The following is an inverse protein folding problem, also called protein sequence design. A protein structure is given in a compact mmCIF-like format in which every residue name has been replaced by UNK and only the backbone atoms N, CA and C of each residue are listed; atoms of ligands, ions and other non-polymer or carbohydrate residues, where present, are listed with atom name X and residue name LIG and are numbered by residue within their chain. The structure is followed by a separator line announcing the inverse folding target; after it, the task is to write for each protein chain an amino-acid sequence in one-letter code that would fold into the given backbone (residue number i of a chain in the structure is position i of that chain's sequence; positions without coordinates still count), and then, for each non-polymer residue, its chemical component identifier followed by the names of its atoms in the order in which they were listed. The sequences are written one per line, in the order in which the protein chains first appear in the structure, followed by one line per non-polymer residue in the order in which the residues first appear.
data_IF_344550950401
#
_entry.id   IF_344550950401
#
_cell.length_a   1.000
_cell.length_b   1.000
_cell.length_c   1.000
_cell.angle_alpha   90.00
_cell.angle_beta   90.00
_cell.angle_gamma   90.00
#
_symmetry.space_group_name_H-M   'P 1'
#
loop_
_entity.id
_entity.type
_entity.pdbx_description
1 polymer ?
#
# COMPACT_ATOMS: atom_id res chain seq x y z
N UNK A 1 1.90 -16.65 35.48
CA UNK A 1 1.47 -16.86 34.52
C UNK A 1 0.78 -15.14 33.99
N UNK A 2 0.80 -14.10 35.18
CA UNK A 2 0.21 -13.13 35.35
C UNK A 2 0.77 -11.78 34.12
N UNK A 3 2.10 -12.02 33.67
CA UNK A 3 3.07 -10.92 32.88
C UNK A 3 2.60 -11.62 31.45
N UNK A 4 1.94 -12.85 30.98
CA UNK A 4 1.54 -13.42 30.01
C UNK A 4 0.09 -12.84 29.33
N UNK A 5 -1.07 -12.51 30.11
CA UNK A 5 -1.86 -11.99 29.44
C UNK A 5 -1.83 -10.50 29.38
N UNK A 6 -0.88 -10.04 30.23
CA UNK A 6 -0.72 -8.48 29.72
C UNK A 6 0.32 -8.35 28.50
N UNK A 7 0.71 -9.16 28.17
CA UNK A 7 1.70 -9.22 27.01
C UNK A 7 1.04 -9.33 25.73
N UNK A 8 -0.07 -10.16 25.90
CA UNK A 8 -1.21 -10.94 24.81
C UNK A 8 -2.14 -9.68 24.55
N UNK A 9 -2.53 -8.85 25.49
CA UNK A 9 -3.51 -7.59 25.22
C UNK A 9 -2.68 -6.85 24.73
N UNK A 10 -1.13 -6.47 24.72
CA UNK A 10 -0.99 -5.28 24.25
C UNK A 10 -0.57 -6.01 22.32
N UNK A 11 -0.31 -7.12 22.00
CA UNK A 11 0.18 -7.56 20.80
C UNK A 11 -1.02 -7.58 20.01
N UNK A 12 -2.54 -7.90 20.46
CA UNK A 12 -3.81 -7.90 19.98
C UNK A 12 -4.75 -8.13 20.57
N UNK A 13 -5.73 -6.44 20.63
CA UNK A 13 -7.07 -6.62 21.41
C UNK A 13 -7.60 -7.17 21.56
N UNK A 14 -8.10 -8.27 20.36
CA UNK A 14 -9.27 -9.03 19.45
C UNK A 14 -8.95 -10.41 19.73
N UNK A 15 -7.38 -10.84 19.81
CA UNK A 15 -7.00 -12.19 20.10
C UNK A 15 -7.59 -13.03 18.64
N UNK A 16 -7.88 -12.56 17.69
CA UNK A 16 -8.25 -13.18 16.23
C UNK A 16 -7.40 -14.05 15.44
N UNK A 17 -5.89 -13.72 16.15
CA UNK A 17 -4.83 -14.00 14.89
C UNK A 17 -3.85 -14.49 15.87
N UNK A 18 -3.92 -14.83 17.53
CA UNK A 18 -3.62 -15.48 18.07
C UNK A 18 -3.92 -16.64 18.92
N UNK A 19 -2.47 -17.70 19.04
CA UNK A 19 -2.83 -19.00 19.61
C UNK A 19 -1.67 -19.38 20.71
N UNK A 20 -2.86 -19.22 21.86
CA UNK A 20 -1.93 -19.77 22.53
C UNK A 20 -1.21 -21.29 22.87
N UNK A 21 0.06 -21.30 22.99
CA UNK A 21 0.69 -22.42 23.59
C UNK A 21 0.86 -22.44 25.10
N UNK A 22 1.12 -23.38 25.80
CA UNK A 22 1.13 -23.99 26.94
C UNK A 22 1.85 -25.04 27.05
N UNK A 23 3.24 -25.16 27.74
CA UNK A 23 4.26 -25.77 27.61
C UNK A 23 4.66 -26.22 29.30
N UNK A 24 5.50 -27.15 29.36
CA UNK A 24 6.18 -27.67 30.64
C UNK A 24 4.97 -27.99 31.69
N UNK A 25 3.74 -28.62 30.83
CA UNK A 25 2.86 -29.45 31.62
C UNK A 25 2.92 -30.49 33.24
N UNK A 26 4.34 -30.96 32.39
CA UNK A 26 4.75 -31.84 33.22
C UNK A 26 5.39 -31.51 35.11
N UNK A 27 5.89 -30.17 34.58
CA UNK A 27 6.60 -29.18 36.14
C UNK A 27 5.50 -28.56 36.71
N UNK A 28 4.01 -28.80 36.90
CA UNK A 28 3.26 -28.16 37.20
C UNK A 28 3.35 -28.87 38.64
N UNK A 29 3.02 -27.86 39.64
CA UNK A 29 3.26 -28.37 41.19
C UNK A 29 1.42 -29.09 41.58
N UNK A 30 2.00 -30.56 42.00
CA UNK A 30 1.31 -31.20 42.61
C UNK A 30 0.11 -30.37 43.06
N UNK A 31 -0.87 -30.69 42.51
CA UNK A 31 -2.07 -29.95 43.12
C UNK A 31 -2.73 -28.51 42.49
N UNK A 32 -1.96 -28.48 41.21
CA UNK A 32 -2.03 -27.38 40.58
C UNK A 32 -2.91 -28.10 39.14
N UNK A 33 -3.78 -27.42 38.79
CA UNK A 33 -4.62 -28.31 37.56
C UNK A 33 -4.47 -27.22 36.45
N UNK A 34 -3.63 -27.12 35.19
CA UNK A 34 -4.50 -26.17 34.09
C UNK A 34 -5.05 -26.65 33.16
N UNK A 35 -6.28 -27.66 33.82
CA UNK A 35 -7.72 -27.73 33.27
C UNK A 35 -8.06 -26.33 32.81
N UNK A 36 -8.20 -25.37 33.55
CA UNK A 36 -9.16 -24.31 33.69
C UNK A 36 -8.51 -23.01 32.20
N UNK A 37 -7.36 -23.34 32.31
CA UNK A 37 -5.95 -22.87 31.68
C UNK A 37 -6.40 -23.15 30.49
N UNK A 38 -6.70 -24.12 30.09
CA UNK A 38 -6.89 -25.07 28.64
C UNK A 38 -7.95 -25.05 28.16
N UNK A 39 -9.13 -25.20 29.11
CA UNK A 39 -9.94 -24.70 28.81
C UNK A 39 -10.72 -23.47 28.55
N UNK A 40 -9.51 -22.36 28.60
CA UNK A 40 -9.57 -21.49 27.96
C UNK A 40 -10.98 -20.48 29.29
N UNK A 41 -11.05 -21.04 30.68
CA UNK A 41 -11.55 -20.32 31.45
C UNK A 41 -10.77 -19.20 31.95
N UNK A 42 -9.55 -19.38 32.27
CA UNK A 42 -8.38 -18.37 32.60
C UNK A 42 -8.23 -17.05 31.87
N UNK A 43 -7.82 -17.43 30.14
CA UNK A 43 -7.52 -16.75 29.54
C UNK A 43 -8.67 -16.75 28.18
N UNK A 44 -9.01 -15.97 27.77
CA UNK A 44 -9.92 -16.07 26.70
C UNK A 44 -9.60 -15.81 25.28
N UNK A 45 -8.97 -17.00 24.72
CA UNK A 45 -8.14 -17.04 23.56
C UNK A 45 -9.48 -17.53 22.02
N UNK A 46 -9.71 -17.09 21.49
CA UNK A 46 -10.31 -17.33 19.80
C UNK A 46 -9.88 -18.28 19.06
N UNK A 47 -7.97 -18.61 19.26
CA UNK A 47 -8.15 -19.96 18.01
C UNK A 47 -7.52 -21.03 19.02
N UNK A 48 -7.88 -21.00 20.55
CA UNK A 48 -7.40 -22.19 21.57
C UNK A 48 -6.41 -21.92 22.20
N UNK A 49 -6.42 -22.86 23.50
CA UNK A 49 -5.19 -23.26 23.61
C UNK A 49 -4.59 -24.39 23.82
N UNK A 50 -2.94 -24.62 23.15
CA UNK A 50 -3.04 -25.74 23.19
C UNK A 50 -1.77 -26.24 23.82
N UNK A 51 -2.29 -27.44 24.77
CA UNK A 51 -0.51 -28.02 25.62
C UNK A 51 0.72 -28.78 25.11
N UNK A 52 1.84 -28.40 25.41
CA UNK A 52 2.83 -29.50 25.07
C UNK A 52 3.51 -30.01 25.36
N UNK A 53 3.82 -31.02 25.74
CA UNK A 53 5.19 -31.16 26.95
C UNK A 53 6.21 -31.53 25.85
N UNK A 54 7.47 -30.90 25.92
CA UNK A 54 8.85 -31.00 25.98
C UNK A 54 9.85 -32.00 26.51
N UNK A 55 11.23 -32.11 26.18
CA UNK A 55 11.96 -32.84 26.16
C UNK A 55 12.82 -31.71 27.30
N UNK A 56 12.74 -32.45 28.74
CA UNK A 56 13.77 -31.56 29.38
C UNK A 56 15.07 -31.45 29.80
N UNK A 57 15.70 -30.84 30.26
CA UNK A 57 17.22 -30.68 30.70
C UNK A 57 17.75 -32.54 30.13
N UNK A 58 17.12 -33.12 31.25
CA UNK A 58 17.85 -34.29 31.65
C UNK A 58 17.83 -35.40 30.27
N UNK A 59 16.31 -34.80 29.52
CA UNK A 59 16.27 -35.82 28.03
C UNK A 59 16.85 -35.13 27.28
N UNK A 60 17.54 -33.97 27.38
CA UNK A 60 18.78 -33.37 26.02
C UNK A 60 19.76 -33.70 26.59
N UNK A 61 20.50 -34.21 27.42
CA UNK A 61 21.40 -34.35 27.69
C UNK A 61 22.02 -36.33 27.78
N UNK A 62 21.29 -36.93 27.78
CA UNK A 62 20.43 -38.12 27.52
C UNK A 62 20.14 -38.52 26.13
N UNK A 63 20.03 -37.39 25.47
CA UNK A 63 19.98 -37.32 23.69
C UNK A 63 19.05 -38.48 23.35
N UNK A 64 17.64 -37.88 24.27
CA UNK A 64 16.29 -38.47 23.92
C UNK A 64 16.17 -38.05 22.40
N UNK A 65 15.48 -39.15 21.96
CA UNK A 65 14.63 -38.76 20.41
C UNK A 65 13.68 -38.18 20.08
N UNK A 66 13.13 -37.15 19.24
CA UNK A 66 11.79 -36.50 19.11
C UNK A 66 10.89 -37.66 19.15
N UNK A 67 11.18 -38.61 18.38
CA UNK A 67 10.29 -39.58 18.50
C UNK A 67 9.77 -40.04 19.54
N UNK A 68 11.06 -40.28 20.94
CA UNK A 68 10.57 -41.05 22.12
C UNK A 68 9.80 -39.83 23.04
N UNK A 69 10.18 -38.72 22.40
CA UNK A 69 9.39 -37.45 23.37
C UNK A 69 8.23 -37.40 22.94
N UNK A 70 7.56 -37.58 21.49
CA UNK A 70 6.21 -37.24 21.19
C UNK A 70 5.64 -38.79 21.82
N UNK A 71 6.06 -39.70 22.06
CA UNK A 71 5.42 -40.78 22.62
C UNK A 71 5.62 -40.65 24.23
N UNK A 72 6.25 -39.99 25.06
CA UNK A 72 6.05 -39.86 26.09
C UNK A 72 4.89 -39.03 26.28
N UNK A 73 5.12 -37.18 25.81
CA UNK A 73 4.10 -36.87 26.02
C UNK A 73 2.71 -37.45 25.73
N UNK A 74 2.58 -38.00 24.82
CA UNK A 74 0.88 -38.90 24.10
C UNK A 74 0.54 -39.30 25.43
N UNK A 75 1.73 -39.96 26.24
CA UNK A 75 1.64 -41.02 27.60
C UNK A 75 0.82 -40.24 28.69
N UNK A 76 1.59 -39.02 28.95
CA UNK A 76 1.31 -38.18 29.62
C UNK A 76 0.07 -37.55 29.87
N UNK A 77 -0.27 -36.90 28.57
CA UNK A 77 -1.35 -36.31 28.04
C UNK A 77 -2.69 -37.41 28.88
N UNK A 78 -2.57 -38.60 27.99
CA UNK A 78 -3.99 -39.75 28.21
C UNK A 78 -3.64 -39.90 29.62
N UNK A 79 -2.58 -39.58 30.61
CA UNK A 79 -3.19 -40.31 31.78
C UNK A 79 -2.97 -39.22 33.10
N UNK A 80 -3.08 -37.73 32.81
CA UNK A 80 -2.91 -36.63 33.32
C UNK A 80 -4.29 -35.98 32.84
N UNK A 81 -4.62 -35.67 31.52
CA UNK A 81 -5.62 -35.29 30.47
C UNK A 81 -6.46 -35.76 29.90
N UNK A 82 -6.82 -37.40 30.25
CA UNK A 82 -7.60 -38.20 29.27
C UNK A 82 -8.33 -36.96 28.31
N UNK A 83 -9.20 -36.69 28.49
CA UNK A 83 -10.51 -35.74 28.10
C UNK A 83 -10.38 -34.73 26.81
N UNK A 84 -8.57 -34.16 27.37
CA UNK A 84 -8.39 -33.35 26.21
C UNK A 84 -6.38 -33.78 25.74
N UNK A 85 -6.58 -34.95 25.39
CA UNK A 85 -5.16 -35.95 25.10
C UNK A 85 -4.96 -35.53 23.66
N UNK A 86 -6.82 -35.11 23.25
CA UNK A 86 -7.27 -35.29 21.32
C UNK A 86 -6.73 -34.38 21.04
N UNK A 87 -7.18 -33.09 22.12
CA UNK A 87 -6.86 -31.42 21.35
C UNK A 87 -5.89 -30.99 21.72
N UNK A 88 -4.88 -31.46 22.59
CA UNK A 88 -3.24 -31.08 23.06
C UNK A 88 -2.14 -32.09 22.58
N UNK A 89 -0.92 -31.79 22.76
CA UNK A 89 0.00 -32.55 22.47
C UNK A 89 0.57 -31.72 20.69
N UNK A 90 1.70 -32.05 20.58
CA UNK A 90 2.80 -31.63 19.18
C UNK A 90 2.56 -31.48 17.84
N UNK A 91 1.58 -32.99 17.98
CA UNK A 91 1.17 -33.69 16.73
C UNK A 91 0.14 -32.70 16.20
N UNK A 92 -1.21 -32.27 17.07
CA UNK A 92 -2.15 -31.69 17.25
C UNK A 92 -1.79 -30.23 16.63
N UNK A 93 -0.90 -29.52 17.52
CA UNK A 93 -0.15 -28.17 17.42
C UNK A 93 0.06 -27.67 15.76
N UNK A 94 1.19 -28.77 14.94
CA UNK A 94 1.45 -29.02 14.13
C UNK A 94 -0.11 -29.04 12.73
N UNK A 95 -1.08 -29.74 12.79
CA UNK A 95 -2.05 -29.90 11.96
C UNK A 95 -2.92 -28.50 12.51
N UNK A 96 -3.39 -28.15 13.61
CA UNK A 96 -3.71 -26.55 14.04
C UNK A 96 -3.41 -25.40 13.40
N UNK A 97 -1.85 -25.54 13.24
CA UNK A 97 -1.34 -24.07 12.92
C UNK A 97 -0.99 -24.59 11.12
N UNK A 98 -0.90 -25.52 10.69
CA UNK A 98 -1.15 -25.85 9.14
C UNK A 98 -2.62 -24.95 8.84
N UNK A 99 -3.34 -25.76 9.42
CA UNK A 99 -4.66 -25.20 9.06
C UNK A 99 -4.76 -24.13 9.02
N UNK A 100 -4.68 -23.23 9.99
CA UNK A 100 -4.89 -21.83 10.49
C UNK A 100 -3.89 -21.16 9.64
N UNK A 101 -2.55 -21.05 9.19
CA UNK A 101 -1.99 -20.57 8.11
C UNK A 101 -2.61 -20.73 7.05
N UNK A 102 -2.86 -22.25 6.01
CA UNK A 102 -4.08 -22.26 4.94
C UNK A 102 -5.09 -21.72 4.55
N UNK A 103 -5.57 -21.71 5.50
CA UNK A 103 -6.62 -20.32 5.91
C UNK A 103 -6.63 -19.04 5.95
N UNK A 104 -5.39 -18.67 6.53
CA UNK A 104 -5.06 -17.31 6.89
C UNK A 104 -4.19 -16.91 5.12
N UNK A 105 -3.69 -17.48 4.67
CA UNK A 105 -3.09 -17.37 3.02
C UNK A 105 -4.43 -17.39 2.00
N UNK A 106 -4.99 -18.21 2.01
CA UNK A 106 -6.59 -18.13 1.26
C UNK A 106 -7.31 -16.68 1.64
N UNK A 107 -7.26 -16.25 3.00
CA UNK A 107 -8.29 -15.20 3.23
C UNK A 107 -7.72 -13.78 2.56
N UNK A 108 -6.21 -13.80 2.89
CA UNK A 108 -5.46 -12.53 2.40
C UNK A 108 -5.08 -12.73 1.12
N UNK A 109 -5.16 -13.73 0.20
CA UNK A 109 -4.76 -13.70 -1.13
C UNK A 109 -5.36 -13.03 -2.04
N UNK A 110 -6.98 -12.96 -2.02
CA UNK A 110 -7.67 -12.16 -2.75
C UNK A 110 -7.84 -10.55 -2.65
N UNK A 111 -7.67 -10.11 -1.19
CA UNK A 111 -7.27 -8.82 -1.16
C UNK A 111 -5.82 -8.27 -1.79
N UNK A 112 -4.86 -9.17 -1.43
CA UNK A 112 -3.58 -8.88 -1.94
C UNK A 112 -3.70 -8.95 -3.41
N UNK A 113 -4.32 -9.74 -4.15
CA UNK A 113 -4.98 -9.85 -5.70
C UNK A 113 -5.61 -8.13 -6.18
N UNK A 114 -6.21 -8.27 -5.45
CA UNK A 114 -6.76 -6.45 -5.93
C UNK A 114 -6.18 -5.29 -5.68
N UNK A 115 -5.28 -5.22 -4.51
CA UNK A 115 -4.23 -4.40 -4.39
C UNK A 115 -3.32 -4.16 -5.36
N UNK A 116 -2.78 -5.29 -5.80
CA UNK A 116 -1.74 -5.37 -6.79
C UNK A 116 -2.22 -4.87 -7.92
N UNK A 117 -3.71 -5.28 -8.46
CA UNK A 117 -4.60 -4.84 -9.35
C UNK A 117 -4.29 -3.77 -9.76
N UNK A 118 -4.76 -2.78 -8.46
CA UNK A 118 -5.11 -1.43 -8.54
C UNK A 118 -3.80 -0.24 -8.68
N UNK A 119 -3.07 -1.17 -7.83
CA UNK A 119 -1.44 -0.52 -8.11
C UNK A 119 -0.65 -0.42 -9.08
N UNK A 120 -0.99 -1.89 -10.46
CA UNK A 120 -0.61 -1.81 -11.70
C UNK A 120 -1.43 -0.48 -12.48
N UNK A 121 -2.36 -0.88 -12.07
CA UNK A 121 -3.82 0.19 -12.83
C UNK A 121 -3.09 1.39 -12.53
N UNK A 122 -2.86 1.92 -11.96
CA UNK A 122 -2.25 3.29 -11.01
C UNK A 122 -0.89 3.79 -12.31
N UNK A 123 0.10 2.97 -11.43
CA UNK A 123 1.50 2.77 -12.48
C UNK A 123 1.17 3.01 -13.75
N UNK A 124 0.22 1.99 -14.54
CA UNK A 124 0.18 2.24 -15.85
C UNK A 124 -0.58 3.19 -16.13
N UNK A 125 -1.38 4.12 -15.66
CA UNK A 125 -2.30 5.40 -16.10
C UNK A 125 -0.62 6.23 -15.79
N UNK A 126 -0.03 5.98 -15.29
CA UNK A 126 1.29 7.00 -15.02
C UNK A 126 2.25 7.04 -15.49
N UNK A 127 2.49 5.69 -16.38
CA UNK A 127 3.34 5.55 -17.59
C UNK A 127 2.91 5.85 -19.01
N UNK A 128 1.16 5.86 -18.95
CA UNK A 128 0.83 6.09 -20.41
C UNK A 128 1.23 7.90 -19.94
N UNK A 129 1.60 8.61 -18.81
CA UNK A 129 0.92 10.17 -18.51
C UNK A 129 2.55 10.62 -19.23
N UNK A 130 3.77 9.85 -18.92
CA UNK A 130 4.95 10.02 -19.57
C UNK A 130 5.33 10.04 -20.95
N UNK A 131 4.02 9.22 -21.29
CA UNK A 131 4.31 8.78 -22.97
C UNK A 131 5.22 7.35 -23.21
N UNK A 132 5.34 7.70 -24.56
CA UNK A 132 6.14 6.14 -25.37
C UNK A 132 7.87 6.39 -25.24
N UNK A 133 8.56 5.40 -25.22
CA UNK A 133 9.90 5.30 -24.96
C UNK A 133 9.97 6.48 -26.33
N UNK A 134 11.54 7.61 -26.38
CA UNK A 134 12.04 8.02 -27.48
C UNK A 134 12.67 6.59 -28.49
N UNK A 135 12.36 5.79 -29.29
CA UNK A 135 13.14 5.39 -30.28
C UNK A 135 13.73 5.76 -31.22
N UNK A 136 13.14 6.81 -31.69
CA UNK A 136 14.17 7.68 -32.74
C UNK A 136 13.97 8.96 -32.70
N UNK A 137 15.14 9.73 -32.01
CA UNK A 137 15.07 11.06 -31.86
C UNK A 137 14.86 11.97 -32.34
N UNK A 138 15.32 11.51 -33.77
CA UNK A 138 14.99 12.70 -35.25
C UNK A 138 13.19 12.49 -35.34
N UNK A 139 13.34 11.30 -35.53
CA UNK A 139 11.62 11.48 -35.55
C UNK A 139 10.48 12.01 -34.83
N UNK A 140 10.99 11.40 -33.59
CA UNK A 140 10.27 12.59 -32.40
C UNK A 140 10.53 13.73 -31.94
N UNK A 141 11.53 14.24 -32.14
CA UNK A 141 11.80 15.97 -32.29
C UNK A 141 11.09 16.43 -33.28
N UNK A 142 10.74 15.57 -34.60
CA UNK A 142 9.72 16.19 -35.24
C UNK A 142 8.61 16.57 -35.22
N UNK A 143 7.87 15.32 -34.75
CA UNK A 143 6.53 15.36 -34.28
C UNK A 143 6.14 16.27 -33.20
N UNK A 144 7.71 17.02 -32.05
CA UNK A 144 7.28 17.78 -31.27
C UNK A 144 7.20 19.19 -31.88
N UNK A 145 7.73 19.31 -32.27
CA UNK A 145 7.54 20.83 -33.57
C UNK A 145 6.56 20.87 -34.04
N UNK A 146 6.62 19.74 -35.18
CA UNK A 146 5.10 20.05 -35.72
C UNK A 146 3.50 20.01 -35.10
N UNK A 147 3.87 19.28 -33.80
CA UNK A 147 3.25 19.22 -32.80
C UNK A 147 2.52 21.09 -31.66
N UNK A 148 3.65 21.50 -31.80
CA UNK A 148 3.49 22.80 -31.14
C UNK A 148 3.56 23.63 -32.27
N UNK A 149 3.60 23.68 -33.56
CA UNK A 149 3.48 24.42 -34.45
C UNK A 149 1.91 24.13 -35.18
N UNK A 150 1.24 23.26 -35.13
CA UNK A 150 -0.17 23.06 -35.28
C UNK A 150 -0.94 24.08 -33.82
N UNK A 151 -0.59 23.46 -32.71
CA UNK A 151 -0.94 23.90 -31.78
C UNK A 151 -0.96 25.95 -31.86
N UNK A 152 0.07 25.83 -32.20
CA UNK A 152 0.34 27.67 -32.39
C UNK A 152 -0.66 28.21 -33.18
N UNK A 153 -0.86 27.75 -34.62
CA UNK A 153 -1.75 28.52 -35.61
C UNK A 153 -3.26 28.34 -34.98
N UNK A 154 -3.49 26.90 -34.46
CA UNK A 154 -4.86 26.97 -34.12
C UNK A 154 -5.08 27.85 -32.65
N UNK A 155 -4.41 28.20 -31.67
CA UNK A 155 -4.49 29.21 -30.99
C UNK A 155 -4.53 30.75 -31.58
N UNK A 156 -4.11 31.03 -32.70
CA UNK A 156 -4.05 31.93 -33.09
C UNK A 156 -5.24 32.25 -34.07
N UNK A 157 -5.76 31.00 -35.24
CA UNK A 157 -7.11 30.74 -35.91
C UNK A 157 -8.45 30.88 -34.50
N UNK A 158 -8.38 30.43 -33.54
CA UNK A 158 -8.67 30.20 -32.51
C UNK A 158 -10.20 29.25 -32.43
N UNK A 159 -9.31 28.08 -32.83
CA UNK A 159 -9.78 26.49 -32.96
C UNK A 159 -9.30 25.84 -31.75
N UNK A 160 -8.34 26.24 -31.27
CA UNK A 160 -7.53 25.61 -29.99
C UNK A 160 -8.29 25.21 -29.20
N UNK A 161 -8.14 23.61 -28.78
CA UNK A 161 -8.90 23.25 -27.95
C UNK A 161 -8.82 23.19 -26.69
N UNK A 162 -8.20 23.75 -26.07
CA UNK A 162 -7.58 24.60 -24.76
C UNK A 162 -8.13 26.14 -24.51
N UNK A 163 -9.23 26.65 -24.45
CA UNK A 163 -9.11 27.96 -24.75
C UNK A 163 -9.83 28.66 -23.06
N UNK A 164 -8.41 28.73 -22.00
CA UNK A 164 -8.64 29.76 -21.32
C UNK A 164 -9.84 30.76 -21.73
N UNK A 165 -10.47 30.41 -20.37
CA UNK A 165 -11.99 31.57 -20.54
C UNK A 165 -11.68 32.91 -19.52
N UNK A 166 -10.64 32.65 -18.78
CA UNK A 166 -10.41 34.24 -17.44
C UNK A 166 -9.90 35.45 -18.39
N UNK A 167 -9.36 35.54 -19.65
CA UNK A 167 -8.84 36.33 -20.26
C UNK A 167 -9.06 35.87 -21.48
N UNK A 168 -9.21 36.93 -22.28
CA UNK A 168 -9.33 37.13 -24.07
C UNK A 168 -7.77 36.45 -24.52
N UNK A 169 -7.34 35.44 -25.12
CA UNK A 169 -6.08 35.28 -25.84
C UNK A 169 -6.11 35.27 -27.45
N UNK A 170 -4.95 34.70 -27.49
CA UNK A 170 -4.69 34.01 -29.22
C UNK A 170 -5.15 35.09 -30.08
N UNK A 171 -6.01 34.52 -31.16
CA UNK A 171 -6.73 35.29 -32.18
C UNK A 171 -7.55 36.47 -31.86
N UNK A 172 -8.08 36.20 -30.73
CA UNK A 172 -9.56 37.11 -30.31
C UNK A 172 -8.92 38.49 -29.99
N UNK A 173 -7.59 37.83 -29.28
CA UNK A 173 -6.80 39.04 -28.58
C UNK A 173 -6.06 39.95 -29.48
N UNK A 174 -5.78 39.35 -30.42
CA UNK A 174 -4.81 39.85 -31.81
C UNK A 174 -6.16 41.19 -32.27
N UNK A 175 -7.52 40.53 -32.48
CA UNK A 175 -8.53 41.49 -33.45
C UNK A 175 -8.98 41.92 -32.24
N UNK A 176 -9.13 42.05 -31.11
CA UNK A 176 -9.35 43.28 -29.95
C UNK A 176 -8.32 44.45 -30.23
N UNK A 177 -6.92 44.16 -30.09
CA UNK A 177 -5.78 45.13 -30.06
C UNK A 177 -6.15 45.89 -31.52
N UNK A 178 -6.43 45.50 -32.47
CA UNK A 178 -6.41 46.01 -33.92
C UNK A 178 -7.62 46.93 -33.75
N UNK A 179 -9.23 45.93 -33.49
CA UNK A 179 -10.53 46.97 -33.27
C UNK A 179 -10.51 47.42 -32.54
N UNK A 180 -10.02 47.58 -31.33
CA UNK A 180 -10.56 48.33 -30.37
C UNK A 180 -9.36 49.04 -29.89
N UNK A 181 -8.03 48.88 -29.71
CA UNK A 181 -7.16 49.93 -29.54
C UNK A 181 -6.72 50.98 -30.49
N UNK A 182 -6.20 50.42 -31.45
CA UNK A 182 -5.87 51.07 -32.29
C UNK A 182 -6.60 51.71 -33.11
N UNK A 183 -8.13 51.29 -33.50
CA UNK A 183 -8.97 51.54 -33.95
C UNK A 183 -9.97 53.28 -33.53
N UNK A 184 -9.73 52.99 -31.86
CA UNK A 184 -9.96 54.27 -30.59
C UNK A 184 -8.81 55.43 -31.15
N UNK A 185 -7.08 54.94 -31.16
CA UNK A 185 -6.38 55.62 -31.09
C UNK A 185 -6.73 56.64 -32.98
N UNK A 186 -6.82 56.01 -33.66
CA UNK A 186 -6.96 56.47 -35.18
C UNK A 186 -8.21 57.61 -35.17
N UNK A 187 -9.19 57.43 -34.76
CA UNK A 187 -10.43 58.22 -34.51
C UNK A 187 -10.37 59.68 -33.46
N UNK A 188 -9.52 59.24 -32.42
CA UNK A 188 -9.04 60.12 -31.66
C UNK A 188 -8.04 61.44 -31.73
N UNK A 189 -7.00 60.58 -33.14
CA UNK A 189 -5.71 61.84 -33.70
C UNK A 189 -6.12 62.00 -35.25
N UNK A 190 -6.32 63.24 -35.02
CA UNK A 190 -6.98 64.44 -36.03
C UNK A 190 -5.76 64.13 -36.90
N UNK A 191 -6.14 63.98 -38.13
CA UNK A 191 -5.46 63.84 -39.32
C UNK A 191 -4.25 65.18 -39.16
N UNK A 192 -2.84 64.82 -38.95
CA UNK A 192 -1.80 65.53 -39.75
C UNK A 192 -0.88 65.32 -38.80
N UNK A 193 0.06 65.29 -39.94
CA UNK A 193 1.92 65.84 -39.97
C UNK A 193 2.67 64.24 -39.29
N UNK A 194 3.12 64.10 -41.17
CA UNK A 194 4.53 63.63 -40.86
C UNK A 194 5.77 64.18 -39.78
N UNK A 195 6.06 63.10 -38.48
CA UNK A 195 6.98 63.35 -37.87
C UNK A 195 7.62 61.90 -37.36
N UNK A 196 8.72 61.56 -37.73
CA UNK A 196 9.52 60.32 -37.03
C UNK A 196 9.83 60.60 -36.03
N UNK A 197 9.20 59.46 -35.05
CA UNK A 197 10.02 59.31 -34.37
C UNK A 197 9.90 57.85 -33.30
N UNK A 198 10.50 56.85 -33.20
CA UNK A 198 10.63 56.21 -32.12
C UNK A 198 10.37 55.02 -31.74
N UNK A 199 10.08 53.53 -31.89
CA UNK A 199 9.78 52.59 -31.15
C UNK A 199 9.94 53.02 -29.68
N UNK A 200 9.61 52.94 -28.76
CA UNK A 200 10.23 52.40 -27.51
C UNK A 200 10.67 50.94 -27.41
N UNK A 201 11.88 50.53 -26.93
CA UNK A 201 12.62 49.30 -26.80
C UNK A 201 11.71 48.51 -25.76
N UNK A 202 11.32 47.35 -25.98
CA UNK A 202 11.23 46.30 -25.61
C UNK A 202 11.89 45.52 -24.68
N UNK A 203 12.89 46.58 -23.93
CA UNK A 203 13.83 45.85 -22.74
C UNK A 203 13.02 45.56 -21.73
N UNK A 204 12.55 44.80 -21.05
CA UNK A 204 12.49 44.17 -19.74
C UNK A 204 12.48 42.78 -19.49
N UNK A 205 13.60 41.97 -19.57
CA UNK A 205 13.48 40.53 -19.60
C UNK A 205 12.86 40.68 -17.79
N UNK A 206 12.26 39.30 -17.95
CA UNK A 206 11.71 38.80 -16.53
C UNK A 206 12.32 37.69 -17.07
N UNK A 207 13.32 37.13 -16.64
CA UNK A 207 13.88 35.95 -15.57
C UNK A 207 12.62 34.81 -15.20
N UNK A 208 12.60 33.72 -15.34
CA UNK A 208 11.92 32.83 -14.91
C UNK A 208 13.36 32.07 -14.03
N UNK A 209 13.53 31.92 -12.76
CA UNK A 209 14.18 31.10 -12.22
C UNK A 209 12.72 29.98 -11.77
#
# INVERSE_FOLDING_TARGET
MLCWTHFCSLLSCTGRRTLAVVTKLDLMDAGTDAMDVLMGRAIPVKLGLIGVVNRSQLDINNKKSVSDAIRDEHAFLQKKYPSLANRNGTKYLARTLNRLLMHHIGDCLPELKTRINLLAAQYQSLLSSYGQPVEDQNATLLQLITKFAAEYCHTIEGTAKFIETAELCGGARICYTFHKTFGRTLVSGSPRRSRHHRYPDCHQERHCE
#
